data_IF_824547649169
#
_entry.id   IF_824547649169
#
_cell.length_a   1.000
_cell.length_b   1.000
_cell.length_c   1.000
_cell.angle_alpha   90.00
_cell.angle_beta   90.00
_cell.angle_gamma   90.00
#
_symmetry.space_group_name_H-M   'P 1'
#
loop_
_entity.id
_entity.type
_entity.pdbx_description
1 polymer ?
#
# COMPACT_ATOMS: atom_id res chain seq x y z
N UNK A 1 -57.44 -3.00 -14.82
CA UNK A 1 -55.90 -3.20 -15.62
C UNK A 1 -56.02 -1.87 -15.86
N UNK A 2 -54.82 -0.94 -15.33
CA UNK A 2 -53.31 -1.05 -15.15
C UNK A 2 -52.58 -0.49 -14.25
N UNK A 3 -51.87 -1.46 -13.61
CA UNK A 3 -50.46 -0.81 -12.71
C UNK A 3 -49.70 0.05 -13.36
N UNK A 4 -49.44 1.41 -13.74
CA UNK A 4 -48.19 1.93 -13.49
C UNK A 4 -46.76 2.07 -12.13
N UNK A 5 -46.23 1.16 -11.96
CA UNK A 5 -45.49 0.74 -11.27
C UNK A 5 -44.28 1.47 -12.03
N UNK A 6 -43.90 2.81 -11.19
CA UNK A 6 -42.39 3.49 -11.71
C UNK A 6 -41.41 2.40 -10.79
N UNK A 7 -40.57 1.69 -11.69
CA UNK A 7 -39.88 0.93 -10.89
C UNK A 7 -38.68 1.96 -10.26
N UNK A 8 -38.15 2.49 -9.27
CA UNK A 8 -37.23 2.86 -9.08
C UNK A 8 -36.23 2.31 -9.05
N UNK A 9 -34.97 2.50 -10.33
CA UNK A 9 -34.03 1.61 -10.58
C UNK A 9 -33.01 2.37 -9.29
N UNK A 10 -33.11 1.76 -8.19
CA UNK A 10 -31.84 2.22 -7.44
C UNK A 10 -30.66 2.39 -8.09
N UNK A 11 -29.49 3.62 -8.30
CA UNK A 11 -28.23 3.92 -8.19
C UNK A 11 -27.67 2.84 -7.19
N UNK A 12 -26.68 2.10 -7.82
CA UNK A 12 -26.26 1.11 -7.03
C UNK A 12 -24.77 2.54 -6.50
N UNK A 13 -24.70 2.88 -5.89
CA UNK A 13 -23.46 3.91 -5.40
C UNK A 13 -22.01 2.87 -5.29
N UNK A 14 -21.56 2.78 -6.22
CA UNK A 14 -20.13 2.38 -6.29
C UNK A 14 -19.02 3.17 -6.12
N UNK A 15 -19.32 3.12 -4.25
CA UNK A 15 -18.10 3.81 -3.76
C UNK A 15 -16.48 2.86 -3.88
N UNK A 16 -15.84 3.13 -4.28
CA UNK A 16 -14.79 2.76 -4.75
C UNK A 16 -13.69 3.37 -3.51
N UNK A 17 -13.57 2.18 -2.67
CA UNK A 17 -12.81 2.30 -1.08
C UNK A 17 -11.66 3.01 -1.31
N UNK A 18 -10.80 2.96 -2.60
CA UNK A 18 -9.27 3.55 -2.79
C UNK A 18 -9.33 4.46 -1.52
N UNK A 19 -9.92 5.91 -1.51
CA UNK A 19 -9.20 6.86 -0.68
C UNK A 19 -9.92 6.39 0.93
N UNK A 20 -10.46 5.59 1.23
CA UNK A 20 -10.89 5.11 2.59
C UNK A 20 -9.92 4.13 3.08
N UNK A 21 -9.42 2.91 2.61
CA UNK A 21 -8.47 2.39 2.59
C UNK A 21 -7.20 2.90 3.09
N UNK A 22 -6.66 4.01 2.32
CA UNK A 22 -5.37 4.93 1.85
C UNK A 22 -5.43 5.60 3.56
N UNK A 23 -6.50 6.51 3.69
CA UNK A 23 -6.79 7.12 4.94
C UNK A 23 -6.64 5.99 6.36
N UNK A 24 -7.41 4.57 6.11
CA UNK A 24 -7.21 3.95 7.22
C UNK A 24 -5.37 3.33 7.15
N UNK A 25 -4.59 3.02 6.27
CA UNK A 25 -3.29 2.56 5.89
C UNK A 25 -2.60 3.83 6.83
N UNK A 26 -2.36 4.72 6.28
CA UNK A 26 -1.60 6.24 7.13
C UNK A 26 -2.20 6.53 8.40
N UNK A 27 -3.33 6.16 8.94
CA UNK A 27 -3.61 6.33 10.14
C UNK A 27 -3.16 4.76 12.11
N UNK A 28 -2.93 3.79 10.84
CA UNK A 28 -2.30 3.04 11.56
C UNK A 28 -0.97 3.14 12.86
N UNK A 29 -1.07 2.97 14.22
CA UNK A 29 -0.36 2.97 15.06
C UNK A 29 -0.75 2.01 16.05
N UNK A 30 0.03 1.56 17.03
CA UNK A 30 0.36 0.48 17.81
C UNK A 30 -1.05 0.35 18.61
N UNK A 31 -2.05 0.97 18.74
CA UNK A 31 -3.15 1.08 19.72
C UNK A 31 -3.97 0.40 18.80
N UNK A 32 -3.99 0.79 17.32
CA UNK A 32 -5.10 0.33 15.92
C UNK A 32 -4.42 -1.33 15.61
N UNK A 33 -3.57 -0.79 15.57
CA UNK A 33 -2.95 -2.94 15.71
C UNK A 33 -2.85 -3.89 16.95
N UNK A 34 -3.55 -3.47 17.68
CA UNK A 34 -3.62 -4.48 18.88
C UNK A 34 -2.31 -4.66 20.10
N UNK A 35 -1.03 -3.76 18.84
CA UNK A 35 0.29 -3.95 19.82
C UNK A 35 1.01 -3.78 20.82
N UNK A 36 1.49 -4.31 21.92
CA UNK A 36 2.52 -3.66 23.02
C UNK A 36 3.47 -2.81 22.43
N UNK A 37 3.68 -1.67 23.69
CA UNK A 37 4.84 -0.52 23.13
C UNK A 37 5.97 -1.28 22.51
N UNK A 38 6.13 -1.38 20.86
CA UNK A 38 7.13 -1.28 20.48
C UNK A 38 8.09 -0.09 20.34
N UNK A 39 9.24 -0.46 20.14
CA UNK A 39 10.64 0.12 19.82
C UNK A 39 10.58 1.29 19.09
N UNK A 40 10.62 2.53 19.35
CA UNK A 40 10.62 3.47 18.32
C UNK A 40 11.47 2.99 17.12
N UNK A 41 11.07 3.52 15.91
CA UNK A 41 11.80 3.44 14.74
C UNK A 41 11.49 1.93 14.07
N UNK A 42 10.79 1.10 14.42
CA UNK A 42 10.08 0.22 14.01
C UNK A 42 8.70 0.52 13.02
N UNK A 43 9.40 -0.23 11.24
CA UNK A 43 8.30 -0.06 10.44
C UNK A 43 6.88 -0.91 11.28
N UNK A 44 5.57 -0.12 11.33
CA UNK A 44 4.03 -0.85 11.53
C UNK A 44 3.90 -1.42 9.87
N UNK A 45 4.64 -0.34 8.84
CA UNK A 45 3.66 -0.50 7.75
C UNK A 45 4.34 -0.09 6.25
N UNK A 46 4.73 -0.62 5.39
CA UNK A 46 5.08 -0.02 3.94
C UNK A 46 4.39 0.05 3.09
N UNK A 47 4.35 0.86 2.59
CA UNK A 47 3.43 1.18 1.21
C UNK A 47 4.59 1.03 0.16
N UNK A 48 3.71 0.56 -0.95
CA UNK A 48 4.83 1.19 -2.37
C UNK A 48 3.21 1.44 -3.12
N UNK A 49 3.59 2.62 -4.10
CA UNK A 49 2.45 3.65 -4.67
C UNK A 49 3.22 3.92 -6.38
N UNK A 50 2.75 3.35 -7.23
CA UNK A 50 2.79 3.84 -8.55
C UNK A 50 1.88 4.32 -9.20
N UNK A 51 1.93 4.75 -10.49
CA UNK A 51 0.82 5.13 -11.47
C UNK A 51 1.56 3.88 -12.77
N UNK A 52 -0.06 3.19 -12.75
CA UNK A 52 0.00 2.23 -14.10
C UNK A 52 -1.38 2.37 -14.81
N UNK A 53 -1.14 2.69 -16.15
CA UNK A 53 -1.89 3.08 -17.24
C UNK A 53 -3.30 4.31 -16.59
N UNK A 54 -2.82 5.24 -15.99
CA UNK A 54 -3.84 6.25 -15.62
C UNK A 54 -4.69 6.03 -14.54
N UNK A 55 -4.00 5.11 -13.61
CA UNK A 55 -4.71 4.75 -12.33
C UNK A 55 -3.17 4.54 -11.11
N UNK A 56 -3.63 4.27 -10.07
CA UNK A 56 -2.83 4.18 -9.56
C UNK A 56 -2.51 3.09 -8.51
N UNK A 57 -1.31 2.27 -8.30
CA UNK A 57 -1.98 0.83 -7.57
C UNK A 57 -1.30 0.89 -6.35
N UNK A 58 -1.91 0.54 -5.33
CA UNK A 58 -1.23 0.74 -3.85
C UNK A 58 -0.74 -0.39 -3.32
N UNK A 59 0.21 -1.47 -2.97
CA UNK A 59 0.53 -2.03 -2.32
C UNK A 59 0.66 -2.05 -0.92
N UNK A 60 0.19 -3.07 0.12
CA UNK A 60 0.53 -2.46 1.59
C UNK A 60 1.13 -3.33 1.95
N UNK A 61 1.97 -3.56 3.31
CA UNK A 61 2.66 -4.65 4.11
C UNK A 61 2.24 -4.14 5.18
N UNK A 62 1.76 -4.39 6.07
CA UNK A 62 1.81 -4.51 7.66
C UNK A 62 2.48 -5.53 8.63
N UNK A 63 2.71 -4.63 9.86
CA UNK A 63 3.30 -6.09 10.80
C UNK A 63 2.68 -6.70 11.44
N UNK A 64 1.39 -6.80 11.14
CA UNK A 64 0.82 -8.14 11.69
C UNK A 64 0.50 -9.25 10.63
N UNK A 65 1.28 -8.99 9.23
CA UNK A 65 1.26 -10.08 8.50
C UNK A 65 0.05 -9.23 7.17
N UNK A 66 -0.89 -8.48 7.93
CA UNK A 66 -2.07 -8.23 6.75
C UNK A 66 -0.93 -7.77 5.56
N UNK A 67 -1.50 -7.72 3.82
CA UNK A 67 -1.08 -7.40 3.10
C UNK A 67 -1.97 -7.16 2.05
N UNK A 68 -2.26 -5.77 1.22
CA UNK A 68 -2.88 -6.01 0.18
C UNK A 68 -2.49 -5.36 -1.06
N UNK A 69 -3.15 -5.02 -2.26
CA UNK A 69 -2.66 -4.36 -3.80
C UNK A 69 -4.26 -3.97 -4.14
N UNK A 70 -4.63 -2.84 -4.00
CA UNK A 70 -5.68 -2.06 -4.89
C UNK A 70 -5.36 -1.18 -5.56
N UNK A 71 -6.54 -0.50 -6.44
CA UNK A 71 -6.06 0.24 -7.78
C UNK A 71 -6.99 1.26 -7.34
N UNK A 72 -6.38 2.87 -7.89
CA UNK A 72 -7.98 3.86 -7.59
C UNK A 72 -8.61 3.66 -8.24
N UNK A 73 -8.68 2.95 -9.22
CA UNK A 73 -9.96 2.89 -10.13
C UNK A 73 -10.63 1.60 -9.50
N UNK A 74 -10.71 1.35 -8.49
CA UNK A 74 -11.14 0.19 -7.96
C UNK A 74 -10.71 -1.59 -8.40
N UNK A 75 -10.96 -2.51 -7.42
CA UNK A 75 -10.30 -4.04 -7.50
C UNK A 75 -8.91 -3.91 -6.47
N UNK A 76 -8.42 -5.16 -6.56
CA UNK A 76 -7.39 -5.23 -6.00
C UNK A 76 -7.42 -6.94 -5.13
N UNK A 77 -7.00 -6.79 -4.47
CA UNK A 77 -6.33 -8.10 -3.19
C UNK A 77 -6.33 -7.57 -1.99
N UNK A 78 -7.45 -7.84 -1.33
CA UNK A 78 -7.82 -7.25 -0.01
C UNK A 78 -6.97 -8.65 0.95
N UNK A 79 -6.19 -8.29 2.01
CA UNK A 79 -5.95 -9.57 2.57
C UNK A 79 -5.18 -10.71 2.37
N UNK A 80 -4.08 -10.39 1.54
CA UNK A 80 -3.11 -11.79 1.69
C UNK A 80 -2.43 -12.74 2.59
N UNK A 81 -2.52 -12.00 3.92
CA UNK A 81 -2.20 -12.31 5.10
C UNK A 81 -2.78 -13.66 5.88
N UNK A 82 -3.03 -14.64 5.25
CA UNK A 82 -3.68 -15.88 5.64
C UNK A 82 -2.73 -16.69 5.07
N UNK A 83 -1.62 -16.17 3.95
CA UNK A 83 -0.74 -17.22 3.11
C UNK A 83 0.28 -16.67 3.52
N UNK A 84 0.91 -17.98 3.64
CA UNK A 84 2.34 -17.99 4.02
C UNK A 84 3.57 -17.49 3.95
N UNK A 85 3.81 -17.59 2.14
CA UNK A 85 4.33 -17.03 1.25
C UNK A 85 4.05 -15.64 0.95
N UNK A 86 3.21 -15.07 1.08
CA UNK A 86 2.95 -13.75 1.01
C UNK A 86 3.16 -12.78 2.07
N UNK A 87 3.39 -13.68 3.78
CA UNK A 87 3.24 -13.17 4.81
C UNK A 87 4.80 -12.93 4.92
N UNK A 88 5.74 -13.90 3.90
CA UNK A 88 7.25 -14.23 3.91
C UNK A 88 7.90 -12.55 3.17
N UNK A 89 7.12 -12.32 1.73
CA UNK A 89 7.27 -11.58 1.55
C UNK A 89 6.65 -10.23 1.38
N UNK A 90 5.75 -10.32 2.13
CA UNK A 90 5.03 -9.03 2.91
C UNK A 90 6.31 -8.43 4.02
N UNK A 91 6.86 -9.60 4.93
CA UNK A 91 7.57 -8.96 6.12
C UNK A 91 8.79 -8.54 5.56
N UNK A 92 9.57 -9.34 4.23
CA UNK A 92 10.89 -8.63 4.09
C UNK A 92 10.76 -7.45 3.41
N UNK A 93 9.78 -6.96 2.46
CA UNK A 93 9.48 -5.50 1.96
C UNK A 93 9.44 -4.70 3.39
N UNK A 94 8.61 -5.04 4.21
CA UNK A 94 8.70 -4.40 4.70
C UNK A 94 9.58 -4.05 6.18
N UNK A 95 10.27 -5.19 6.34
CA UNK A 95 11.71 -5.18 7.40
C UNK A 95 12.75 -3.98 6.61
N UNK A 96 12.56 -4.47 5.01
CA UNK A 96 13.73 -3.99 4.12
C UNK A 96 13.61 -2.01 4.36
N UNK A 97 12.59 -1.84 4.07
CA UNK A 97 12.06 -0.42 4.24
C UNK A 97 12.82 0.59 5.38
N UNK A 98 12.86 -0.55 6.79
CA UNK A 98 13.46 0.29 7.66
C UNK A 98 14.82 0.96 7.38
N UNK A 99 16.01 0.32 7.12
CA UNK A 99 17.13 0.85 6.19
C UNK A 99 17.40 1.84 5.25
N UNK A 100 15.97 2.40 5.15
CA UNK A 100 16.06 3.56 4.31
C UNK A 100 15.18 4.94 5.06
N UNK A 101 14.75 4.65 6.18
CA UNK A 101 13.90 6.02 7.17
C UNK A 101 15.25 6.86 7.07
N UNK A 102 16.47 6.96 6.96
CA UNK A 102 17.17 8.12 7.13
C UNK A 102 17.59 8.53 5.86
N UNK A 103 16.76 7.82 4.73
CA UNK A 103 16.87 8.89 3.22
C UNK A 103 15.02 9.06 3.20
N UNK A 104 14.25 9.43 3.82
CA UNK A 104 13.15 9.88 3.40
C UNK A 104 12.84 11.19 4.31
N UNK A 105 11.66 11.49 3.93
CA UNK A 105 11.21 13.16 4.24
C UNK A 105 9.83 12.69 4.98
N UNK A 106 9.76 13.01 6.14
CA UNK A 106 8.82 12.83 7.27
C UNK A 106 7.26 13.72 6.11
N UNK A 107 6.23 13.03 6.25
CA UNK A 107 5.32 13.06 4.97
C UNK A 107 4.06 13.43 6.01
N UNK A 108 2.96 14.52 5.66
CA UNK A 108 1.39 14.40 6.23
C UNK A 108 0.57 14.90 5.57
N UNK A 109 0.96 14.83 3.73
CA UNK A 109 0.02 15.25 2.78
C UNK A 109 -0.46 14.08 1.67
N UNK A 110 0.43 13.14 1.81
CA UNK A 110 -0.08 11.74 1.09
C UNK A 110 -0.74 11.85 0.17
N UNK A 111 0.78 12.89 -0.70
CA UNK A 111 0.21 12.89 -2.40
C UNK A 111 0.35 11.37 -3.10
N UNK A 112 -0.43 11.56 -3.94
CA UNK A 112 -0.23 10.30 -5.01
C UNK A 112 0.62 10.67 -5.83
N UNK A 113 1.17 9.54 -6.22
CA UNK A 113 2.27 9.46 -7.27
C UNK A 113 2.32 10.39 -8.19
N UNK A 114 3.31 11.25 -9.10
CA UNK A 114 3.35 11.55 -10.41
C UNK A 114 3.07 10.12 -11.58
N UNK A 115 3.53 10.72 -12.71
CA UNK A 115 3.49 9.62 -13.82
C UNK A 115 4.94 9.34 -14.11
N UNK A 116 4.98 7.84 -14.15
CA UNK A 116 6.28 7.45 -14.11
C UNK A 116 6.96 7.57 -12.88
N UNK A 117 6.66 7.62 -11.64
CA UNK A 117 7.08 8.23 -10.05
C UNK A 117 6.42 6.49 -9.92
N UNK A 118 7.73 6.39 -8.51
CA UNK A 118 7.09 5.21 -7.59
C UNK A 118 7.35 5.54 -6.04
N UNK A 119 6.31 6.08 -4.77
CA UNK A 119 6.30 6.49 -3.94
C UNK A 119 6.39 5.48 -3.01
N UNK A 120 7.66 5.30 -2.33
CA UNK A 120 7.47 4.38 -0.73
C UNK A 120 6.63 5.63 0.43
N UNK A 121 5.94 4.71 1.07
CA UNK A 121 6.07 5.56 2.71
C UNK A 121 6.13 4.22 3.56
N UNK A 122 6.93 4.49 4.45
CA UNK A 122 6.97 4.25 5.90
C UNK A 122 6.81 4.48 7.09
N UNK A 123 5.09 4.11 7.76
CA UNK A 123 4.49 4.29 9.01
C UNK A 123 5.39 3.96 9.94
N UNK A 124 5.46 4.56 10.62
CA UNK A 124 5.95 4.15 12.19
C UNK A 124 5.64 4.75 13.25
N UNK A 125 6.24 4.03 14.16
CA UNK A 125 5.70 4.79 15.46
C UNK A 125 5.72 6.53 15.99
N UNK A 126 6.50 7.37 15.13
CA UNK A 126 7.66 8.28 14.78
C UNK A 126 6.37 9.52 13.65
N UNK A 127 5.99 8.60 12.84
CA UNK A 127 5.53 9.40 11.81
C UNK A 127 5.74 8.89 10.90
N UNK A 128 4.96 9.06 9.77
CA UNK A 128 4.78 8.51 8.13
C UNK A 128 6.21 9.07 7.33
N UNK A 129 6.86 8.30 6.64
CA UNK A 129 8.07 8.99 5.74
C UNK A 129 7.77 8.64 4.82
N UNK A 130 7.94 9.33 3.51
CA UNK A 130 7.77 9.26 2.28
C UNK A 130 9.27 9.62 1.21
N UNK A 131 9.40 8.42 0.66
CA UNK A 131 10.26 8.25 -0.22
C UNK A 131 9.78 8.74 -2.31
N UNK A 132 10.13 9.93 -2.81
CA UNK A 132 9.67 9.61 -4.15
C UNK A 132 10.92 10.04 -5.40
N UNK A 133 10.73 8.36 -6.58
CA UNK A 133 11.27 8.47 -7.39
C UNK A 133 11.32 8.21 -8.43
N UNK A 134 12.14 7.94 -9.70
CA UNK A 134 11.61 7.88 -11.07
C UNK A 134 11.10 5.88 -11.04
N UNK A 135 10.25 5.64 -11.75
CA UNK A 135 10.19 4.11 -11.49
C UNK A 135 11.59 3.53 -12.91
N UNK A 136 12.11 3.99 -13.74
CA UNK A 136 12.54 3.81 -14.90
C UNK A 136 14.49 3.82 -13.76
N UNK A 137 14.53 4.86 -12.91
CA UNK A 137 15.65 4.19 -12.19
C UNK A 137 15.74 3.00 -11.42
N UNK A 138 14.49 3.24 -10.25
CA UNK A 138 14.51 2.22 -9.71
C UNK A 138 14.35 0.57 -10.31
N UNK A 139 13.71 0.26 -11.82
CA UNK A 139 13.84 -0.64 -12.65
C UNK A 139 15.21 -1.17 -13.16
N UNK A 140 16.20 -0.44 -13.23
CA UNK A 140 17.65 -0.35 -14.25
C UNK A 140 18.66 -0.11 -12.89
N UNK A 141 18.29 -0.49 -11.55
CA UNK A 141 19.19 0.03 -10.64
C UNK A 141 19.76 0.66 -10.02
N UNK A 142 19.71 1.79 -10.79
CA UNK A 142 20.70 3.24 -10.36
C UNK A 142 19.93 4.26 -9.13
N UNK A 143 18.72 4.03 -8.73
CA UNK A 143 18.41 4.54 -7.56
C UNK A 143 18.38 3.63 -6.33
N UNK A 144 18.67 4.16 -5.25
CA UNK A 144 19.08 3.72 -3.89
C UNK A 144 18.53 2.55 -3.36
N UNK A 145 16.57 3.05 -3.57
CA UNK A 145 15.69 2.48 -3.96
C UNK A 145 15.25 1.14 -4.13
N UNK A 146 16.05 0.40 -5.15
CA UNK A 146 16.11 -0.70 -6.62
C UNK A 146 15.69 -1.90 -5.90
N UNK A 147 16.46 -1.81 -4.28
CA UNK A 147 16.41 -3.28 -3.20
C UNK A 147 14.45 -3.57 -3.40
N UNK A 148 14.39 -2.32 -2.68
CA UNK A 148 12.68 -1.93 -1.62
C UNK A 148 11.81 -2.40 -2.94
N UNK A 149 12.26 -1.41 -4.00
CA UNK A 149 11.04 -1.68 -5.16
C UNK A 149 11.07 -3.18 -5.46
N UNK A 150 11.87 -4.13 -5.66
CA UNK A 150 11.96 -5.41 -6.53
C UNK A 150 11.14 -6.66 -5.20
N UNK A 151 11.47 -5.84 -4.00
CA UNK A 151 11.12 -6.62 -2.70
C UNK A 151 9.09 -6.49 -2.54
N UNK A 152 9.02 -4.80 -3.60
CA UNK A 152 7.35 -4.83 -3.13
C UNK A 152 7.07 -5.65 -4.51
N UNK A 153 7.62 -5.71 -5.62
CA UNK A 153 7.34 -6.21 -7.02
C UNK A 153 7.14 -8.32 -6.66
N UNK A 154 8.15 -8.36 -5.70
CA UNK A 154 8.10 -10.10 -4.95
C UNK A 154 6.77 -9.74 -4.15
N UNK A 155 6.69 -9.11 -3.59
CA UNK A 155 5.41 -9.18 -2.79
C UNK A 155 3.74 -9.34 -3.46
N UNK A 156 4.00 -8.56 -4.38
CA UNK A 156 3.12 -8.71 -5.49
C UNK A 156 3.06 -9.98 -6.38
N UNK A 157 3.90 -10.57 -7.21
CA UNK A 157 3.99 -11.43 -7.39
C UNK A 157 4.04 -12.65 -6.07
N UNK A 158 3.91 -13.07 -5.22
CA UNK A 158 3.07 -13.32 -3.90
C UNK A 158 1.53 -13.38 -3.70
N UNK A 159 1.68 -12.35 -3.73
CA UNK A 159 -0.35 -11.83 -3.60
C UNK A 159 -1.05 -12.27 -4.98
N UNK A 160 -0.11 -12.67 -6.37
CA UNK A 160 -0.95 -13.35 -7.35
C UNK A 160 -0.92 -14.66 -7.55
N UNK A 161 -0.43 -15.03 -6.88
CA UNK A 161 -0.10 -16.73 -6.51
C UNK A 161 -1.66 -17.03 -5.93
N UNK A 162 -2.68 -16.10 -4.88
CA UNK A 162 -3.49 -16.56 -4.65
C UNK A 162 -4.85 -16.10 -4.96
N UNK A 163 -4.67 -15.90 -5.90
CA UNK A 163 -5.88 -15.56 -6.86
C UNK A 163 -6.16 -15.91 -8.26
#
# INVERSE_FOLDING_TARGET
MSRSTKTNLKQSNNDNPFYDLRKMVFSLNVGTLGLEVVKSGISLCTVMEWEISGSVATLVSVIDGSTSLYLSTGGGIIGGGGHQNVVEASSAFREASEKYLSRMKKDSDFKLPENGHVCFYVVTTDGVYKYDGLEKDMVSQRDEFSQLFFLGQNTITELRKIV
#
